data_IF_587547074409
#
_entry.id   IF_587547074409
#
_cell.length_a   1.000
_cell.length_b   1.000
_cell.length_c   1.000
_cell.angle_alpha   90.00
_cell.angle_beta   90.00
_cell.angle_gamma   90.00
#
_symmetry.space_group_name_H-M   'P 1'
#
loop_
_entity.id
_entity.type
_entity.pdbx_description
1 polymer ?
#
# COMPACT_ATOMS: atom_id res chain seq x y z
N UNK A 1 -21.56 16.15 1.59
CA UNK A 1 -21.74 14.42 2.34
C UNK A 1 -20.61 13.34 1.48
N UNK A 2 -20.00 12.31 2.21
CA UNK A 2 -19.01 11.58 1.73
C UNK A 2 -19.78 10.56 1.11
N UNK A 3 -19.33 10.44 -0.01
CA UNK A 3 -19.92 9.33 -0.49
C UNK A 3 -19.38 7.86 0.07
N UNK A 4 -21.13 7.06 -0.24
CA UNK A 4 -20.46 5.96 0.53
C UNK A 4 -20.21 4.59 0.35
N UNK A 5 -19.16 3.84 0.93
CA UNK A 5 -18.23 3.49 0.44
C UNK A 5 -19.23 1.69 -0.46
N UNK A 6 -18.15 1.99 -1.75
CA UNK A 6 -18.54 0.54 -2.73
C UNK A 6 -18.61 -1.22 -1.95
N UNK A 7 -19.42 -1.98 -2.20
CA UNK A 7 -19.00 -2.92 -1.75
C UNK A 7 -20.23 -4.04 -2.63
N UNK A 8 -18.89 -5.28 -2.95
CA UNK A 8 -19.18 -6.24 -4.15
C UNK A 8 -19.57 -7.32 -3.46
N UNK A 9 -20.49 -7.70 -3.16
CA UNK A 9 -20.88 -9.14 -3.04
C UNK A 9 -21.23 -10.67 -3.77
N UNK A 10 -20.43 -11.40 -3.66
CA UNK A 10 -20.73 -12.66 -4.67
C UNK A 10 -20.59 -13.73 -4.30
N UNK A 11 -22.27 -14.37 -4.41
CA UNK A 11 -22.26 -16.04 -3.74
C UNK A 11 -23.00 -16.61 -4.75
N UNK A 12 -23.38 -17.59 -4.68
CA UNK A 12 -23.85 -18.11 -5.40
C UNK A 12 -25.62 -18.75 -5.37
N UNK A 13 -25.46 -19.13 -3.72
CA UNK A 13 -26.52 -18.63 -2.84
C UNK A 13 -27.42 -17.68 -2.48
N UNK A 14 -28.53 -17.61 -3.40
CA UNK A 14 -29.50 -16.49 -3.65
C UNK A 14 -29.65 -15.86 -2.20
N UNK A 15 -30.41 -16.76 -1.39
CA UNK A 15 -30.70 -17.13 0.04
C UNK A 15 -29.60 -15.98 0.85
N UNK A 16 -28.00 -16.15 1.09
CA UNK A 16 -27.44 -15.60 1.38
C UNK A 16 -26.59 -14.18 0.81
N UNK A 17 -26.96 -14.24 -0.35
CA UNK A 17 -26.29 -12.92 -0.88
C UNK A 17 -27.35 -11.99 -0.52
N UNK A 18 -28.93 -12.14 -0.58
CA UNK A 18 -29.74 -11.00 -0.51
C UNK A 18 -29.86 -11.11 0.59
N UNK A 19 -29.70 -11.67 1.92
CA UNK A 19 -29.70 -11.60 3.21
C UNK A 19 -28.71 -10.34 2.78
N UNK A 20 -27.38 -10.66 3.22
CA UNK A 20 -25.97 -9.81 3.46
C UNK A 20 -26.23 -8.53 2.82
N UNK A 21 -26.83 -8.52 1.33
CA UNK A 21 -27.08 -7.24 0.46
C UNK A 21 -28.31 -6.07 1.12
N UNK A 22 -29.23 -7.05 1.53
CA UNK A 22 -29.84 -6.05 3.04
C UNK A 22 -29.65 -5.61 4.12
N UNK A 23 -28.51 -6.80 4.84
CA UNK A 23 -28.06 -5.91 6.03
C UNK A 23 -26.77 -5.13 5.70
N UNK A 24 -26.17 -4.74 4.52
CA UNK A 24 -25.30 -3.73 4.20
C UNK A 24 -25.76 -2.77 4.05
N UNK A 25 -27.12 -2.64 2.85
CA UNK A 25 -27.29 -1.54 2.17
C UNK A 25 -27.60 0.16 3.29
N UNK A 26 -28.21 -0.45 4.04
CA UNK A 26 -28.29 0.85 4.84
C UNK A 26 -27.14 1.65 4.72
N UNK A 27 -25.97 1.32 4.73
CA UNK A 27 -24.38 2.08 5.24
C UNK A 27 -23.70 2.01 4.18
N UNK A 28 -23.66 1.02 2.82
CA UNK A 28 -22.92 0.68 1.70
C UNK A 28 -23.63 1.01 0.71
N UNK A 29 -22.94 0.79 -0.22
CA UNK A 29 -23.73 0.96 -1.88
C UNK A 29 -23.14 -0.45 -2.23
N UNK A 30 -24.18 -1.14 -2.57
CA UNK A 30 -23.88 -2.84 -2.47
C UNK A 30 -24.48 -3.22 -4.32
N UNK A 31 -23.63 -3.76 -4.65
CA UNK A 31 -23.59 -4.61 -5.59
C UNK A 31 -23.61 -5.90 -5.59
N UNK A 32 -24.47 -7.03 -6.16
CA UNK A 32 -24.68 -8.40 -6.11
C UNK A 32 -24.38 -8.92 -7.45
N UNK A 33 -23.13 -9.97 -6.98
CA UNK A 33 -23.01 -11.13 -8.54
C UNK A 33 -23.68 -12.52 -7.86
N UNK A 34 -24.19 -12.95 -8.80
CA UNK A 34 -24.22 -14.63 -8.46
C UNK A 34 -23.31 -15.51 -8.42
N UNK A 35 -22.47 -15.24 -9.33
CA UNK A 35 -21.55 -16.43 -9.79
C UNK A 35 -20.01 -15.49 -9.80
N UNK A 36 -18.90 -16.32 -9.47
CA UNK A 36 -17.64 -15.75 -9.91
C UNK A 36 -17.26 -14.70 -11.24
N UNK A 37 -17.84 -15.26 -12.44
CA UNK A 37 -17.80 -14.74 -13.89
C UNK A 37 -18.60 -13.51 -13.88
N UNK A 38 -19.31 -13.36 -12.99
CA UNK A 38 -20.47 -12.20 -12.98
C UNK A 38 -19.26 -10.98 -12.07
N UNK A 39 -18.72 -11.61 -10.91
CA UNK A 39 -18.11 -10.60 -9.85
C UNK A 39 -16.56 -10.17 -10.69
N UNK A 40 -15.84 -11.05 -11.42
CA UNK A 40 -14.71 -10.54 -12.05
C UNK A 40 -15.06 -9.60 -13.25
N UNK A 41 -16.37 -9.86 -13.90
CA UNK A 41 -16.63 -9.01 -14.99
C UNK A 41 -17.07 -7.17 -14.15
N UNK A 42 -17.64 -7.76 -13.06
CA UNK A 42 -17.75 -6.15 -12.34
C UNK A 42 -16.72 -5.26 -11.95
N UNK A 43 -15.70 -6.31 -11.25
CA UNK A 43 -14.45 -6.07 -11.08
C UNK A 43 -13.93 -5.04 -12.09
N UNK A 44 -14.03 -5.82 -13.38
CA UNK A 44 -13.31 -5.12 -14.49
C UNK A 44 -13.54 -3.73 -15.01
N UNK A 45 -14.98 -3.68 -14.29
CA UNK A 45 -15.79 -2.38 -15.25
C UNK A 45 -15.94 -1.30 -14.24
N UNK A 46 -15.90 -1.74 -12.77
CA UNK A 46 -16.43 -0.78 -11.58
C UNK A 46 -15.19 -0.54 -10.91
N UNK A 47 -15.14 0.31 -9.74
CA UNK A 47 -14.33 0.34 -8.73
C UNK A 47 -15.80 -0.25 -7.36
N UNK A 48 -14.77 -1.07 -6.32
CA UNK A 48 -15.06 -1.32 -5.85
C UNK A 48 -14.18 -1.36 -4.50
N UNK A 49 -14.57 -0.51 -2.92
CA UNK A 49 -13.99 -0.45 -1.88
C UNK A 49 -13.72 -1.62 -1.04
N UNK A 50 -14.58 -2.88 -1.15
CA UNK A 50 -14.44 -4.11 -0.55
C UNK A 50 -15.00 -5.23 -1.61
N UNK A 51 -14.31 -6.25 -1.48
CA UNK A 51 -15.00 -7.13 -2.19
C UNK A 51 -15.68 -8.61 -1.19
N UNK A 52 -16.75 -9.21 -0.90
CA UNK A 52 -17.38 -10.34 -0.03
C UNK A 52 -17.58 -11.47 -0.82
N UNK A 53 -16.68 -12.42 -0.85
CA UNK A 53 -17.35 -13.63 -1.67
C UNK A 53 -17.22 -14.90 -1.00
N UNK A 54 -17.67 -15.56 -1.81
CA UNK A 54 -18.45 -16.96 -1.14
C UNK A 54 -16.59 -18.19 -2.01
N UNK A 55 -16.17 -18.71 -1.36
CA UNK A 55 -15.12 -19.51 -1.85
C UNK A 55 -15.62 -20.37 -3.06
N UNK A 56 -16.75 -21.36 -2.66
CA UNK A 56 -17.12 -22.32 -3.15
C UNK A 56 -18.50 -21.63 -4.14
N UNK A 57 -18.06 -21.65 -5.74
CA UNK A 57 -19.23 -20.92 -6.59
C UNK A 57 -19.29 -22.24 -7.83
N UNK A 58 -20.37 -22.67 -7.81
CA UNK A 58 -19.99 -23.92 -8.88
C UNK A 58 -22.00 -23.10 -9.99
N UNK A 59 -21.76 -23.55 -10.96
CA UNK A 59 -20.42 -23.47 -11.99
C UNK A 59 -19.54 -22.34 -12.28
N UNK A 60 -18.21 -22.06 -12.33
CA UNK A 60 -17.70 -21.62 -12.73
C UNK A 60 -16.78 -20.83 -12.11
N UNK A 61 -15.52 -19.56 -11.68
CA UNK A 61 -14.73 -18.83 -11.33
C UNK A 61 -14.96 -18.94 -9.65
N UNK A 62 -14.23 -19.73 -8.77
CA UNK A 62 -14.35 -19.78 -7.73
C UNK A 62 -13.79 -18.56 -6.59
N UNK A 63 -14.21 -18.02 -5.46
CA UNK A 63 -13.78 -17.27 -4.51
C UNK A 63 -12.11 -16.73 -4.46
N UNK A 64 -11.93 -17.73 -4.76
CA UNK A 64 -9.95 -17.39 -4.90
C UNK A 64 -9.63 -17.02 -6.22
N UNK A 65 -10.66 -17.03 -7.35
CA UNK A 65 -9.86 -16.99 -8.81
C UNK A 65 -10.38 -15.34 -8.82
N UNK A 66 -11.83 -14.81 -7.78
CA UNK A 66 -11.94 -13.73 -7.67
C UNK A 66 -10.87 -12.82 -6.87
N UNK A 67 -10.52 -13.54 -6.04
CA UNK A 67 -9.28 -12.92 -5.52
C UNK A 67 -7.92 -12.75 -5.97
N UNK A 68 -7.54 -13.20 -6.80
CA UNK A 68 -6.80 -13.35 -7.90
C UNK A 68 -6.58 -12.27 -8.90
N UNK A 69 -8.11 -12.02 -9.76
CA UNK A 69 -8.60 -11.09 -10.13
C UNK A 69 -8.26 -9.67 -9.31
N UNK A 70 -8.96 -9.64 -8.43
CA UNK A 70 -8.54 -8.12 -7.42
C UNK A 70 -7.54 -8.01 -7.10
N UNK A 71 -6.79 -9.10 -6.81
CA UNK A 71 -5.23 -8.74 -6.79
C UNK A 71 -4.37 -7.84 -7.74
N UNK A 72 -4.99 -8.12 -9.01
CA UNK A 72 -4.44 -7.20 -10.11
C UNK A 72 -4.58 -5.74 -10.50
N UNK A 73 -5.52 -5.67 -9.40
CA UNK A 73 -6.30 -3.99 -9.83
C UNK A 73 -4.96 -3.20 -8.69
N UNK A 74 -5.53 -1.32 -9.20
CA UNK A 74 -4.42 -0.86 -8.86
C UNK A 74 -5.17 0.55 -8.43
N UNK A 75 -5.70 0.76 -6.99
CA UNK A 75 -4.98 0.25 -6.10
C UNK A 75 -6.12 -0.94 -5.83
N UNK A 76 -5.25 -2.59 -5.31
CA UNK A 76 -6.54 -3.86 -5.14
C UNK A 76 -7.66 -3.54 -3.67
N UNK A 77 -8.75 -3.83 -4.22
CA UNK A 77 -9.61 -3.91 -2.77
C UNK A 77 -9.26 -4.68 -2.28
N UNK A 78 -9.64 -4.51 -0.63
CA UNK A 78 -9.65 -5.79 -0.02
C UNK A 78 -10.77 -6.80 -0.14
N UNK A 79 -10.80 -8.30 -0.24
CA UNK A 79 -11.15 -9.13 -0.14
C UNK A 79 -11.29 -10.16 1.15
N UNK A 80 -12.84 -10.25 1.24
CA UNK A 80 -12.99 -10.91 2.43
C UNK A 80 -13.74 -12.16 1.62
N UNK A 81 -13.46 -12.96 2.65
CA UNK A 81 -13.70 -14.67 1.64
C UNK A 81 -14.74 -15.60 2.73
N UNK A 82 -15.84 -16.08 2.46
CA UNK A 82 -17.09 -16.87 3.10
C UNK A 82 -16.50 -18.63 2.76
N UNK A 83 -16.52 -19.08 3.52
CA UNK A 83 -16.33 -20.55 4.02
C UNK A 83 -17.17 -21.64 4.58
N UNK A 84 -17.35 -22.56 4.13
CA UNK A 84 -18.23 -23.31 4.72
C UNK A 84 -17.54 -24.34 5.52
N UNK A 85 -18.14 -24.91 6.63
CA UNK A 85 -17.33 -25.35 8.19
C UNK A 85 -16.67 -26.66 7.67
N UNK A 86 -15.51 -26.55 8.00
CA UNK A 86 -14.47 -27.56 7.54
C UNK A 86 -13.43 -27.46 6.62
N UNK A 87 -13.48 -26.18 6.17
CA UNK A 87 -12.65 -25.69 5.13
C UNK A 87 -11.60 -24.78 5.17
N UNK A 88 -11.15 -24.62 6.87
CA UNK A 88 -10.39 -23.88 7.93
C UNK A 88 -8.65 -23.89 6.69
N UNK A 89 -8.37 -24.78 6.42
CA UNK A 89 -7.10 -25.13 5.87
C UNK A 89 -7.21 -24.20 4.79
N UNK A 90 -7.90 -24.12 3.68
CA UNK A 90 -8.16 -23.32 2.31
C UNK A 90 -8.28 -21.77 3.09
N UNK A 91 -8.95 -21.30 3.72
CA UNK A 91 -9.51 -20.10 4.65
C UNK A 91 -7.71 -19.70 4.73
N UNK A 92 -7.17 -20.18 6.11
CA UNK A 92 -5.90 -19.76 5.63
C UNK A 92 -4.71 -19.67 4.87
N UNK A 93 -5.29 -20.57 3.71
CA UNK A 93 -4.66 -20.41 2.64
C UNK A 93 -4.93 -19.08 1.61
N UNK A 94 -6.00 -18.81 1.55
CA UNK A 94 -6.52 -17.61 1.25
C UNK A 94 -5.91 -16.51 1.28
N UNK A 95 -5.83 -16.61 2.88
CA UNK A 95 -5.28 -15.33 3.29
C UNK A 95 -3.54 -15.23 3.48
N UNK A 96 -2.83 -16.29 2.99
CA UNK A 96 -1.52 -16.44 2.51
C UNK A 96 -1.58 -15.85 1.43
N UNK A 97 -2.77 -15.90 0.36
CA UNK A 97 -2.57 -15.64 -1.08
C UNK A 97 -2.87 -13.90 -1.33
N UNK A 98 -3.18 -13.35 -0.15
CA UNK A 98 -3.27 -11.68 0.21
C UNK A 98 -4.91 -11.36 0.48
N UNK A 99 -5.79 -12.56 0.69
CA UNK A 99 -7.34 -12.39 1.16
C UNK A 99 -7.08 -11.61 2.70
N UNK A 100 -7.80 -10.49 2.65
CA UNK A 100 -7.88 -9.47 4.19
C UNK A 100 -7.93 -10.48 5.21
N UNK A 101 -9.24 -11.27 5.08
CA UNK A 101 -9.90 -12.12 6.35
C UNK A 101 -10.75 -13.09 5.63
N UNK A 102 -11.63 -13.87 6.17
CA UNK A 102 -12.59 -15.19 6.38
C UNK A 102 -13.38 -15.20 7.03
N UNK A 103 -14.70 -15.55 6.69
CA UNK A 103 -15.74 -15.54 7.45
C UNK A 103 -16.31 -17.02 7.49
N UNK A 104 -16.91 -18.06 8.24
CA UNK A 104 -17.31 -19.32 8.30
C UNK A 104 -19.02 -19.05 8.24
N UNK A 105 -19.72 -20.14 7.16
CA UNK A 105 -20.47 -19.93 7.39
C UNK A 105 -21.26 -20.71 8.16
N UNK A 106 -22.61 -20.47 9.14
CA UNK A 106 -23.04 -19.66 8.40
C UNK A 106 -22.85 -18.34 9.38
N UNK A 107 -22.99 -17.27 8.39
CA UNK A 107 -22.53 -15.75 8.38
C UNK A 107 -23.03 -15.10 9.80
N UNK A 108 -22.09 -15.09 10.74
CA UNK A 108 -22.75 -13.85 11.53
C UNK A 108 -22.48 -12.65 11.35
N UNK A 109 -23.19 -11.45 11.57
CA UNK A 109 -23.49 -10.01 10.89
C UNK A 109 -22.71 -9.29 11.79
N UNK A 110 -22.96 -9.70 13.14
CA UNK A 110 -21.92 -8.99 14.25
C UNK A 110 -20.43 -8.91 14.25
N UNK A 111 -20.22 -10.23 13.72
CA UNK A 111 -18.91 -10.14 13.37
C UNK A 111 -17.81 -9.87 11.92
N UNK A 112 -19.04 -9.89 11.29
CA UNK A 112 -19.33 -9.68 9.46
C UNK A 112 -18.89 -8.54 10.17
N UNK A 113 -19.44 -7.08 10.17
CA UNK A 113 -19.40 -5.60 10.25
C UNK A 113 -18.13 -5.55 11.12
N UNK A 114 -18.04 -5.96 11.88
CA UNK A 114 -16.44 -5.78 12.29
C UNK A 114 -15.43 -5.55 11.85
N UNK A 115 -15.32 -6.90 10.86
CA UNK A 115 -14.19 -7.48 9.59
C UNK A 115 -14.06 -6.34 8.79
N UNK A 116 -15.23 -6.30 7.89
CA UNK A 116 -15.75 -4.99 6.96
C UNK A 116 -15.20 -3.54 7.29
N UNK A 117 -15.77 -2.88 8.74
CA UNK A 117 -15.47 -1.57 9.17
C UNK A 117 -13.39 -1.71 9.21
N UNK A 118 -13.16 -2.72 9.77
CA UNK A 118 -11.53 -3.44 9.74
C UNK A 118 -10.95 -2.97 8.61
N UNK A 119 -11.34 -3.81 6.92
CA UNK A 119 -11.06 -3.44 6.11
C UNK A 119 -11.01 -2.11 5.08
N UNK A 120 -12.06 -1.84 5.60
CA UNK A 120 -12.16 -0.04 5.08
C UNK A 120 -11.58 0.71 5.34
N UNK A 121 -11.19 0.39 7.16
CA UNK A 121 -10.22 2.01 8.03
C UNK A 121 -9.16 1.57 7.16
N UNK A 122 -8.30 0.46 6.48
CA UNK A 122 -7.08 -0.36 6.32
C UNK A 122 -6.96 0.58 4.75
N UNK A 123 -8.26 0.74 3.79
CA UNK A 123 -8.06 1.16 3.03
C UNK A 123 -8.10 2.98 3.19
N UNK A 124 -8.79 3.45 4.24
CA UNK A 124 -8.49 5.12 4.20
C UNK A 124 -7.56 5.47 4.60
N UNK A 125 -6.69 4.68 5.89
CA UNK A 125 -5.25 4.73 5.47
C UNK A 125 -4.22 4.71 4.89
N UNK A 126 -4.59 3.76 3.78
CA UNK A 126 -3.50 3.75 2.26
C UNK A 126 -3.52 4.79 1.55
N UNK A 127 -5.25 4.92 1.94
CA UNK A 127 -5.01 6.47 0.68
C UNK A 127 -5.03 7.69 1.35
N UNK A 128 -5.12 7.80 2.38
CA UNK A 128 -4.49 8.90 3.40
C UNK A 128 -3.11 9.25 3.34
N UNK A 129 -2.36 8.14 3.39
CA UNK A 129 -0.84 8.42 3.52
C UNK A 129 -0.24 8.50 1.96
N UNK A 130 -0.53 7.75 1.22
CA UNK A 130 -0.83 7.88 -0.62
C UNK A 130 -0.88 9.44 -0.95
N UNK A 131 -2.31 9.95 -0.11
CA UNK A 131 -1.97 11.72 -0.38
C UNK A 131 -1.07 11.96 0.49
N UNK A 132 -0.72 11.99 1.61
CA UNK A 132 0.01 13.07 2.47
C UNK A 132 1.49 12.37 1.76
N UNK A 133 2.11 11.34 1.11
CA UNK A 133 3.27 10.84 0.14
C UNK A 133 3.34 12.08 -0.81
N UNK A 134 1.89 12.40 -1.43
CA UNK A 134 1.89 12.69 -2.85
C UNK A 134 1.93 14.23 -2.36
N UNK A 135 1.59 15.11 -1.10
CA UNK A 135 1.85 16.22 -0.55
C UNK A 135 2.77 16.76 -0.51
N UNK A 136 3.62 15.68 0.55
CA UNK A 136 5.01 15.83 0.47
C UNK A 136 5.88 16.00 -0.64
N UNK A 137 5.75 14.61 -1.66
CA UNK A 137 6.16 14.72 -2.95
C UNK A 137 6.30 15.96 -3.90
N UNK A 138 5.31 16.51 -3.69
CA UNK A 138 5.10 17.58 -4.49
C UNK A 138 5.80 18.66 -3.69
N UNK A 139 5.99 19.03 -2.78
CA UNK A 139 6.21 19.91 -1.91
C UNK A 139 8.26 20.01 -1.86
N UNK A 140 8.91 18.40 -2.39
CA UNK A 140 10.12 18.46 -2.10
C UNK A 140 10.88 17.67 -3.53
N UNK A 141 9.79 17.77 -4.55
CA UNK A 141 10.59 17.27 -6.05
C UNK A 141 10.95 18.91 -6.75
N UNK A 142 11.58 18.71 -7.89
CA UNK A 142 11.80 19.62 -9.20
C UNK A 142 10.83 20.97 -8.91
N UNK A 143 9.65 20.47 -8.58
CA UNK A 143 8.35 21.30 -8.46
C UNK A 143 8.54 22.59 -7.03
N UNK A 144 9.11 21.87 -6.05
CA UNK A 144 9.40 22.44 -4.48
C UNK A 144 10.81 23.68 -4.68
N UNK A 145 11.69 23.34 -6.10
CA UNK A 145 12.77 24.01 -5.90
C UNK A 145 12.23 25.32 -6.58
N UNK A 146 11.94 26.38 -5.43
CA UNK A 146 11.44 28.01 -6.21
C UNK A 146 13.18 28.68 -5.84
N UNK A 147 12.91 29.28 -7.55
CA UNK A 147 13.38 30.04 -8.63
C UNK A 147 13.63 30.07 -9.75
N UNK A 148 13.46 31.20 -10.16
CA UNK A 148 13.75 31.76 -11.61
C UNK A 148 14.55 31.73 -12.23
N UNK A 149 15.86 32.57 -11.59
CA UNK A 149 17.30 32.52 -11.90
C UNK A 149 18.04 31.31 -12.91
N UNK A 150 18.35 31.99 -14.15
CA UNK A 150 19.07 31.27 -14.75
C UNK A 150 20.19 30.10 -14.57
N UNK A 151 20.71 30.38 -13.35
CA UNK A 151 21.57 29.18 -11.98
C UNK A 151 20.70 28.47 -11.65
N UNK A 152 19.09 28.78 -11.02
CA UNK A 152 18.28 27.39 -11.28
C UNK A 152 18.15 26.59 -11.70
N UNK A 153 18.08 27.20 -12.94
CA UNK A 153 17.06 26.63 -13.80
C UNK A 153 18.39 25.41 -14.62
N UNK A 154 19.44 25.76 -14.62
CA UNK A 154 20.59 25.45 -15.22
C UNK A 154 20.71 23.70 -13.91
N UNK A 155 20.33 23.85 -12.15
CA UNK A 155 20.79 22.87 -11.32
C UNK A 155 19.05 21.96 -11.69
N UNK A 156 18.43 22.60 -11.43
CA UNK A 156 16.92 21.83 -12.28
C UNK A 156 17.13 20.56 -13.43
N UNK A 157 17.34 21.50 -14.44
CA UNK A 157 18.08 20.41 -15.77
C UNK A 157 18.96 19.42 -15.67
N UNK A 158 20.23 19.68 -14.34
CA UNK A 158 21.27 18.58 -13.90
C UNK A 158 20.34 17.88 -13.00
N UNK A 159 19.84 17.90 -12.38
CA UNK A 159 18.93 17.06 -11.84
C UNK A 159 18.15 16.25 -12.31
N UNK A 160 17.48 16.58 -13.32
CA UNK A 160 16.66 15.59 -14.60
C UNK A 160 17.61 14.43 -15.59
N UNK A 161 18.90 15.49 -15.32
CA UNK A 161 19.53 14.28 -16.86
C UNK A 161 20.04 13.30 -15.30
N UNK A 162 20.86 13.94 -14.22
CA UNK A 162 21.47 12.80 -13.15
C UNK A 162 20.71 11.57 -12.55
N UNK A 163 19.46 11.76 -12.49
CA UNK A 163 18.56 11.11 -11.56
C UNK A 163 18.33 9.98 -12.17
N UNK A 164 17.92 9.53 -13.57
CA UNK A 164 17.97 8.75 -14.02
C UNK A 164 19.18 7.42 -14.07
N UNK A 165 20.38 8.38 -13.73
CA UNK A 165 21.45 7.73 -13.79
C UNK A 165 21.96 6.57 -12.90
N UNK A 166 23.27 6.01 -12.41
CA UNK A 166 23.65 5.09 -11.24
C UNK A 166 25.10 5.71 -10.69
N UNK A 167 25.28 6.98 -11.07
CA UNK A 167 26.66 7.94 -11.24
C UNK A 167 26.31 8.55 -9.67
N UNK A 168 27.74 8.64 -8.74
CA UNK A 168 26.83 9.30 -7.41
C UNK A 168 27.37 10.82 -7.68
N UNK A 169 26.94 11.67 -7.24
CA UNK A 169 26.58 13.10 -7.12
C UNK A 169 27.38 13.82 -5.75
N UNK A 170 27.96 14.70 -6.39
CA UNK A 170 28.69 15.13 -5.48
C UNK A 170 27.79 16.45 -5.28
N UNK A 171 26.74 17.10 -4.07
CA UNK A 171 26.63 18.80 -4.02
C UNK A 171 27.18 19.29 -3.24
N UNK A 172 27.67 20.65 -4.30
CA UNK A 172 28.53 21.90 -3.14
C UNK A 172 27.48 22.95 -2.73
N UNK A 173 27.86 23.61 -1.64
CA UNK A 173 27.69 25.37 -1.37
C UNK A 173 27.43 25.54 -0.28
N UNK A 174 27.35 26.70 0.14
CA UNK A 174 27.38 27.41 1.43
C UNK A 174 26.13 26.80 2.40
N UNK A 175 26.03 26.66 3.64
CA UNK A 175 25.17 26.54 4.34
C UNK A 175 24.24 27.04 3.84
N UNK A 176 22.49 26.21 4.26
CA UNK A 176 21.16 26.94 3.96
C UNK A 176 21.03 27.44 2.65
N UNK A 177 21.81 26.95 1.75
CA UNK A 177 21.48 26.88 -0.17
C UNK A 177 20.46 26.28 -0.22
N UNK A 178 20.20 25.39 0.43
CA UNK A 178 18.78 23.52 -0.61
C UNK A 178 19.73 22.95 -1.05
N UNK A 179 20.93 22.62 -0.11
CA UNK A 179 21.86 21.01 -0.66
C UNK A 179 21.62 19.79 -0.28
N UNK A 180 20.48 19.75 0.74
CA UNK A 180 19.67 18.66 1.12
C UNK A 180 18.19 18.48 0.19
N UNK A 181 17.55 19.86 -0.64
CA UNK A 181 16.45 19.48 -1.12
C UNK A 181 16.64 19.39 -2.64
N UNK A 182 17.96 19.73 -3.32
CA UNK A 182 18.97 18.81 -4.51
C UNK A 182 18.87 17.39 -4.32
N UNK A 183 19.34 16.88 -2.91
CA UNK A 183 19.38 15.48 -2.91
C UNK A 183 17.99 14.70 -3.29
N UNK A 184 17.27 15.32 -2.34
CA UNK A 184 15.78 14.93 -2.25
C UNK A 184 15.26 14.95 -3.74
N UNK A 185 14.97 15.51 -4.18
CA UNK A 185 14.41 16.00 -5.83
C UNK A 185 15.53 14.81 -6.72
N UNK A 186 16.46 14.83 -6.81
CA UNK A 186 17.74 13.88 -7.35
C UNK A 186 17.00 12.69 -7.28
N UNK A 187 16.83 12.47 -6.02
CA UNK A 187 16.05 10.65 -5.15
C UNK A 187 14.51 10.70 -6.13
N UNK A 188 13.72 12.11 -6.52
CA UNK A 188 12.61 11.34 -6.44
C UNK A 188 12.23 11.49 -7.80
N UNK A 189 13.36 12.28 -8.74
CA UNK A 189 13.17 12.45 -10.00
C UNK A 189 14.31 10.62 -10.55
N UNK A 190 14.85 9.90 -9.97
CA UNK A 190 15.70 9.02 -10.37
C UNK A 190 14.38 7.52 -10.53
N UNK A 191 13.24 7.40 -10.38
CA UNK A 191 12.23 6.29 -10.24
C UNK A 191 12.63 5.16 -9.41
N UNK A 192 13.44 5.65 -8.67
CA UNK A 192 13.21 4.46 -7.65
C UNK A 192 12.93 3.96 -6.21
N UNK A 193 12.19 2.69 -6.31
CA UNK A 193 11.74 2.25 -5.02
C UNK A 193 12.23 2.21 -3.39
N UNK A 194 13.25 2.65 -3.57
CA UNK A 194 14.35 2.43 -2.15
C UNK A 194 13.57 3.65 -1.39
N UNK A 195 14.11 4.24 -0.04
CA UNK A 195 14.02 5.18 1.04
C UNK A 195 14.58 5.51 0.65
N UNK A 196 14.56 6.98 0.32
CA UNK A 196 15.35 8.34 0.77
C UNK A 196 16.43 8.41 2.39
N UNK A 197 17.79 8.06 2.76
CA UNK A 197 18.00 7.64 3.52
C UNK A 197 19.53 8.68 4.01
N UNK A 198 18.75 10.09 4.45
CA UNK A 198 19.77 11.22 5.30
C UNK A 198 20.63 10.76 6.06
N UNK A 199 21.89 11.30 6.24
CA UNK A 199 23.07 10.43 7.10
C UNK A 199 23.87 12.25 7.25
N UNK A 200 23.34 12.50 8.68
CA UNK A 200 24.12 14.12 8.81
C UNK A 200 25.58 13.19 9.90
N UNK A 201 26.49 12.70 8.71
CA UNK A 201 27.83 12.47 9.17
C UNK A 201 28.67 13.38 10.24
N UNK A 202 28.44 14.98 9.78
CA UNK A 202 28.93 15.91 11.12
C UNK A 202 28.57 15.76 12.10
N UNK A 203 26.78 15.15 12.75
CA UNK A 203 26.27 15.30 13.85
C UNK A 203 26.61 13.80 14.61
N UNK A 204 27.58 12.99 14.45
CA UNK A 204 27.89 11.71 14.28
C UNK A 204 29.31 11.63 15.08
N UNK A 205 29.85 11.03 16.24
CA UNK A 205 30.96 11.01 16.66
C UNK A 205 31.58 9.65 15.32
N UNK A 206 33.19 10.48 15.49
CA UNK A 206 34.10 9.53 14.44
C UNK A 206 33.98 7.93 14.69
N UNK A 207 34.02 7.74 15.87
CA UNK A 207 34.25 5.95 15.81
C UNK A 207 32.52 5.43 16.24
N UNK A 208 31.53 6.51 15.58
CA UNK A 208 30.24 5.62 15.23
C UNK A 208 29.21 5.68 14.32
N UNK A 209 30.63 6.54 13.17
CA UNK A 209 29.65 6.57 11.51
C UNK A 209 29.94 5.07 10.77
N UNK A 210 31.04 4.06 10.89
CA UNK A 210 30.98 2.85 10.02
C UNK A 210 29.97 2.39 11.22
N UNK A 211 29.59 2.27 12.32
CA UNK A 211 28.43 1.77 12.71
C UNK A 211 26.99 1.99 12.27
N UNK A 212 26.67 3.51 12.10
CA UNK A 212 25.73 3.74 11.56
C UNK A 212 25.22 3.63 10.41
N UNK A 213 26.42 3.55 9.27
CA UNK A 213 26.48 3.09 8.08
C UNK A 213 26.24 1.87 7.59
N UNK A 214 27.50 0.83 8.47
CA UNK A 214 27.16 -0.40 7.57
C UNK A 214 26.53 -1.24 9.21
N UNK A 215 26.15 -0.84 10.08
CA UNK A 215 26.01 -1.80 11.47
C UNK A 215 27.04 -2.55 11.80
N UNK A 216 26.77 -3.20 13.12
CA UNK A 216 27.59 -4.00 13.84
C UNK A 216 27.08 -5.06 14.46
N UNK A 217 27.96 -6.44 14.67
CA UNK A 217 27.37 -7.00 15.12
C UNK A 217 27.43 -7.07 17.46
N UNK A 218 27.02 -7.92 17.60
CA UNK A 218 26.79 -8.18 19.41
C UNK A 218 28.71 -7.85 19.29
N UNK A 219 29.58 -7.51 20.23
CA UNK A 219 30.71 -7.30 20.78
C UNK A 219 31.90 -6.88 20.16
N UNK A 220 31.55 -6.10 18.90
CA UNK A 220 32.12 -5.64 17.63
C UNK A 220 33.13 -4.59 18.16
N UNK A 221 32.38 -3.60 19.56
CA UNK A 221 33.58 -2.67 20.20
C UNK A 221 32.65 -2.64 21.63
N UNK A 222 33.65 -2.02 22.23
CA UNK A 222 33.01 -1.82 23.90
C UNK A 222 32.10 -0.74 23.89
N UNK A 223 30.70 -1.65 24.42
CA UNK A 223 29.51 -1.21 24.18
C UNK A 223 28.00 -1.50 23.15
N UNK A 224 29.04 -2.51 21.83
CA UNK A 224 28.27 -3.06 21.45
C UNK A 224 27.18 -4.24 21.81
N UNK A 225 25.82 -3.87 23.33
CA UNK A 225 25.19 -4.64 23.40
C UNK A 225 24.66 -5.82 22.52
N UNK A 226 24.40 -5.27 22.05
CA UNK A 226 23.27 -5.97 21.05
C UNK A 226 23.22 -5.53 19.47
N UNK A 227 23.07 -6.70 18.28
CA UNK A 227 23.03 -6.74 16.59
C UNK A 227 22.80 -5.07 16.68
N UNK A 228 22.77 -4.15 15.63
CA UNK A 228 22.36 -3.28 15.06
C UNK A 228 22.48 -3.62 13.51
N UNK A 229 21.84 -3.10 12.38
CA UNK A 229 21.70 -3.22 11.13
C UNK A 229 22.19 -1.44 10.64
N UNK A 230 23.00 -1.38 9.69
CA UNK A 230 23.50 -0.11 9.34
C UNK A 230 22.11 0.27 8.24
N UNK A 231 22.56 1.54 7.90
CA UNK A 231 21.43 2.68 6.74
C UNK A 231 21.87 1.82 5.45
N UNK A 232 22.80 1.52 4.97
CA UNK A 232 22.79 0.49 4.14
C UNK A 232 22.76 -0.76 3.85
#
# INVERSE_FOLDING_TARGET
>A
MTARRSILIIDDERGTREAMGKFLRPDYDVTLAEDGEKGINLLNRNHYDLILSDIRMEPGPSGLDVLAASLKLSPPPPCILFTAYGSIETAVEAVKQGAFDFVTKPVNFDRLEIIIRRALESVSLKEENTELKRKLGSSFGVKGMIGNSAKMKNIIETVEQVAPTRTTVLITGESGTGKELVAQAIHQCSGRTGKFVPVHCSALPDNLIESELFGHERGAFTGAVEMRKGRF
#
